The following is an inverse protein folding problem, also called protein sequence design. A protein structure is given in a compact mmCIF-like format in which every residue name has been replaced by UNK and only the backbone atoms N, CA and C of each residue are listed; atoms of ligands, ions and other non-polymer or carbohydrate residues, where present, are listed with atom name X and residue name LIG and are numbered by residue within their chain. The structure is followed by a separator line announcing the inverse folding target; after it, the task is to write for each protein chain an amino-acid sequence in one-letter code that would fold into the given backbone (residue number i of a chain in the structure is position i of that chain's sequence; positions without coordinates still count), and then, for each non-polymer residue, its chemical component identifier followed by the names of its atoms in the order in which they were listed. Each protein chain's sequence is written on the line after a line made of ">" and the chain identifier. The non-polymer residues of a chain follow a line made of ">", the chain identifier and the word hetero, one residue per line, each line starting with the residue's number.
data_IF_568954497124
#
_entry.id   IF_568954497124
#
_cell.length_a   1.000
_cell.length_b   1.000
_cell.length_c   1.000
_cell.angle_alpha   90.00
_cell.angle_beta   90.00
_cell.angle_gamma   90.00
#
_symmetry.space_group_name_H-M   'P 1'
#
loop_
_entity.id
_entity.type
_entity.pdbx_description
1 polymer ?
#
# COMPACT_ATOMS: atom_id res chain seq x y z
N UNK A 1 32.74 -20.75 51.98
CA UNK A 1 31.03 -19.85 51.41
C UNK A 1 30.81 -21.27 50.52
N UNK A 2 29.64 -21.69 50.85
CA UNK A 2 28.75 -22.90 50.05
C UNK A 2 28.41 -22.24 48.84
N UNK A 3 28.13 -23.56 47.83
CA UNK A 3 27.52 -23.26 46.40
C UNK A 3 25.90 -22.93 46.73
N UNK A 4 25.18 -22.44 46.57
CA UNK A 4 23.92 -22.80 47.03
C UNK A 4 23.30 -23.23 45.58
N UNK A 5 22.38 -24.08 45.80
CA UNK A 5 20.93 -24.51 44.83
C UNK A 5 20.78 -23.73 44.15
N UNK A 6 19.75 -24.25 43.04
CA UNK A 6 18.93 -22.91 42.22
C UNK A 6 18.19 -22.48 43.39
N UNK A 7 17.19 -23.22 43.91
CA UNK A 7 16.63 -23.71 45.08
C UNK A 7 16.57 -22.64 46.57
N UNK A 8 18.21 -22.12 46.62
CA UNK A 8 18.80 -21.90 47.76
C UNK A 8 19.41 -20.25 47.39
N UNK A 9 19.35 -20.40 46.08
CA UNK A 9 19.82 -18.77 45.43
C UNK A 9 18.45 -18.08 45.15
N UNK A 10 17.24 -19.19 44.19
CA UNK A 10 15.96 -18.02 43.92
C UNK A 10 15.69 -17.35 46.10
N UNK A 11 15.55 -17.76 46.48
CA UNK A 11 15.13 -17.84 48.20
C UNK A 11 15.63 -16.12 48.10
N UNK A 12 17.06 -16.99 48.32
CA UNK A 12 18.07 -15.73 48.38
C UNK A 12 18.11 -14.49 47.44
N UNK A 13 17.37 -14.59 46.12
CA UNK A 13 17.06 -13.63 45.10
C UNK A 13 15.95 -12.58 45.59
N UNK A 14 14.33 -13.16 46.18
CA UNK A 14 13.46 -13.00 46.40
C UNK A 14 13.29 -12.24 47.87
N UNK A 15 14.35 -12.82 48.57
CA UNK A 15 15.01 -12.08 49.98
C UNK A 15 15.28 -10.69 50.24
N UNK A 16 16.76 -10.83 49.01
CA UNK A 16 17.69 -9.89 49.09
C UNK A 16 18.36 -9.94 47.46
N UNK A 17 17.60 -9.72 46.69
CA UNK A 17 18.34 -9.73 44.84
C UNK A 17 19.93 -8.84 45.22
N UNK A 18 20.54 -7.99 45.55
CA UNK A 18 21.76 -7.59 45.81
C UNK A 18 22.49 -8.64 46.59
N UNK A 19 22.37 -9.16 47.30
CA UNK A 19 23.15 -10.27 47.90
C UNK A 19 23.14 -11.65 47.08
N UNK A 20 22.24 -11.81 46.63
CA UNK A 20 22.20 -13.09 45.74
C UNK A 20 23.22 -12.52 44.40
N UNK A 21 23.51 -11.42 44.00
CA UNK A 21 24.18 -10.61 43.20
C UNK A 21 25.95 -10.48 43.46
N UNK A 22 25.68 -10.27 44.76
CA UNK A 22 27.21 -10.09 44.64
C UNK A 22 27.91 -11.79 45.14
N UNK A 23 26.81 -12.53 45.70
CA UNK A 23 27.55 -13.87 45.22
C UNK A 23 27.42 -14.38 44.29
N UNK A 24 26.72 -14.24 43.49
CA UNK A 24 26.84 -14.55 41.95
C UNK A 24 28.43 -14.10 41.31
N UNK A 25 28.74 -13.07 41.80
CA UNK A 25 29.86 -12.51 41.10
C UNK A 25 31.10 -12.55 41.74
N UNK A 26 31.24 -12.63 42.96
CA UNK A 26 32.08 -13.30 44.38
C UNK A 26 32.71 -14.26 43.78
N UNK A 27 31.79 -15.36 43.11
CA UNK A 27 32.11 -16.85 42.99
C UNK A 27 32.38 -17.21 41.37
N UNK A 28 32.55 -16.41 40.57
CA UNK A 28 33.07 -16.42 39.50
C UNK A 28 32.12 -17.43 38.80
N UNK A 29 30.89 -17.29 39.48
CA UNK A 29 29.84 -18.83 38.91
C UNK A 29 29.63 -19.54 37.84
N UNK A 30 29.83 -20.60 37.92
CA UNK A 30 29.78 -21.19 36.59
C UNK A 30 28.51 -21.58 36.60
N UNK A 31 27.24 -20.68 36.21
CA UNK A 31 26.01 -20.43 36.23
C UNK A 31 25.55 -21.84 35.17
N UNK A 32 25.98 -22.36 34.87
CA UNK A 32 25.94 -23.89 34.24
C UNK A 32 25.56 -24.79 35.43
N UNK A 33 26.06 -24.60 36.32
CA UNK A 33 25.85 -26.13 37.53
C UNK A 33 24.79 -25.12 38.61
N UNK A 34 24.56 -24.31 38.18
CA UNK A 34 23.18 -23.51 39.18
C UNK A 34 21.73 -23.25 38.80
N UNK A 35 21.31 -23.85 37.50
CA UNK A 35 20.56 -23.84 37.00
C UNK A 35 20.59 -25.37 35.71
N UNK A 36 20.22 -26.35 35.87
CA UNK A 36 20.28 -27.38 35.13
C UNK A 36 19.30 -28.01 34.54
N UNK A 37 17.88 -27.39 35.24
CA UNK A 37 16.85 -27.85 34.60
C UNK A 37 16.17 -26.61 34.34
N UNK A 38 14.75 -27.20 33.16
CA UNK A 38 14.20 -25.98 32.63
C UNK A 38 13.14 -25.91 33.63
N UNK A 39 12.61 -26.37 34.79
CA UNK A 39 11.86 -25.51 35.57
C UNK A 39 12.61 -24.86 36.55
N UNK A 40 13.88 -24.87 36.91
CA UNK A 40 14.53 -23.82 37.57
C UNK A 40 14.52 -23.01 36.80
N UNK A 41 14.80 -22.95 35.93
CA UNK A 41 14.53 -21.56 35.18
C UNK A 41 13.21 -21.10 34.42
N UNK A 42 12.84 -21.62 34.94
CA UNK A 42 11.33 -21.23 34.27
C UNK A 42 10.51 -20.37 35.95
N UNK A 43 10.49 -20.89 36.95
CA UNK A 43 10.35 -20.35 37.91
C UNK A 43 11.58 -19.31 38.56
N UNK A 44 12.60 -18.49 37.92
CA UNK A 44 13.44 -17.38 38.05
C UNK A 44 13.18 -16.50 36.97
N UNK A 45 12.43 -16.91 35.77
CA UNK A 45 11.50 -16.55 34.74
C UNK A 45 10.30 -15.76 34.77
N UNK A 46 9.38 -16.51 35.92
CA UNK A 46 8.23 -16.44 36.24
C UNK A 46 8.52 -14.86 37.50
N UNK A 47 9.75 -15.43 38.28
CA UNK A 47 9.83 -14.37 39.63
C UNK A 47 10.55 -13.40 39.46
N UNK A 48 11.37 -12.95 37.93
CA UNK A 48 11.59 -11.59 37.07
C UNK A 48 10.61 -11.22 36.39
N UNK A 49 9.27 -11.60 35.85
CA UNK A 49 8.31 -11.53 35.58
C UNK A 49 7.38 -10.79 36.35
N UNK A 50 7.24 -11.48 37.32
CA UNK A 50 6.71 -10.42 38.57
C UNK A 50 6.92 -9.70 39.65
N UNK A 51 8.62 -9.23 39.81
CA UNK A 51 9.22 -8.69 40.39
C UNK A 51 9.14 -7.23 39.52
N UNK A 52 8.15 -7.62 37.93
CA UNK A 52 8.36 -6.21 36.86
C UNK A 52 7.56 -5.54 37.36
N UNK A 53 7.47 -4.29 37.96
CA UNK A 53 6.01 -3.22 38.37
C UNK A 53 5.83 -3.01 36.78
N UNK A 54 4.20 -2.64 36.82
CA UNK A 54 3.48 -1.47 35.83
C UNK A 54 4.21 -0.17 36.05
N UNK A 55 5.39 -0.22 34.89
CA UNK A 55 5.96 1.32 34.41
C UNK A 55 5.77 2.17 35.83
N UNK A 56 6.90 2.14 36.65
CA UNK A 56 7.53 3.11 37.08
C UNK A 56 8.45 3.01 38.21
N UNK A 57 9.91 2.16 37.79
CA UNK A 57 11.00 1.47 38.43
C UNK A 57 11.93 2.62 38.41
N UNK A 58 12.32 2.99 39.65
CA UNK A 58 13.27 3.64 39.62
C UNK A 58 14.76 3.14 39.31
N UNK A 59 15.38 4.10 38.61
CA UNK A 59 17.23 3.73 37.55
C UNK A 59 17.89 2.69 38.96
N UNK A 60 17.53 2.81 40.11
CA UNK A 60 17.77 2.05 41.00
C UNK A 60 18.19 0.65 40.98
N UNK A 61 16.54 0.14 40.98
CA UNK A 61 15.49 -1.24 40.62
C UNK A 61 15.96 -1.82 39.80
N UNK A 62 15.71 -0.90 38.67
CA UNK A 62 16.56 -1.67 37.29
C UNK A 62 18.05 -2.17 37.11
N UNK A 63 18.40 -1.45 38.45
CA UNK A 63 20.28 -1.54 38.46
C UNK A 63 19.91 -3.17 39.18
N UNK A 64 19.33 -2.95 40.44
CA UNK A 64 19.37 -3.68 41.19
C UNK A 64 18.66 -5.72 40.88
N UNK A 65 17.27 -5.56 40.37
CA UNK A 65 16.66 -6.11 39.75
C UNK A 65 16.51 -6.42 38.17
N UNK A 66 17.69 -6.03 37.39
CA UNK A 66 17.11 -6.28 35.79
C UNK A 66 18.68 -6.46 35.37
N UNK A 67 19.92 -5.72 35.50
CA UNK A 67 21.06 -5.71 35.25
C UNK A 67 21.45 -7.89 35.80
N UNK A 68 21.05 -8.19 36.73
CA UNK A 68 21.34 -9.72 37.42
C UNK A 68 21.34 -10.79 36.18
N UNK A 69 19.48 -10.82 35.96
CA UNK A 69 19.21 -11.89 35.18
C UNK A 69 19.76 -11.47 33.73
N UNK A 70 19.76 -10.29 33.83
CA UNK A 70 20.61 -9.87 32.39
C UNK A 70 21.45 -10.41 32.12
N UNK A 71 22.47 -10.21 32.69
CA UNK A 71 24.08 -10.51 33.12
C UNK A 71 24.10 -12.58 33.54
N UNK A 72 23.44 -13.25 33.93
CA UNK A 72 22.98 -14.52 34.09
C UNK A 72 22.22 -14.69 32.68
N UNK A 73 21.18 -14.37 31.91
CA UNK A 73 21.35 -15.06 30.34
C UNK A 73 22.10 -14.52 29.58
N UNK A 74 23.38 -13.55 29.75
CA UNK A 74 24.32 -12.79 29.39
C UNK A 74 25.57 -14.12 29.00
N UNK A 75 25.76 -14.49 30.34
CA UNK A 75 26.77 -15.54 30.71
C UNK A 75 26.39 -16.98 30.29
N UNK A 76 24.73 -17.59 30.68
CA UNK A 76 25.04 -18.61 30.50
C UNK A 76 23.90 -19.32 29.39
N UNK A 77 23.26 -17.82 28.27
CA UNK A 77 22.35 -18.20 27.25
C UNK A 77 21.95 -19.19 26.48
N UNK A 78 23.64 -19.56 25.83
CA UNK A 78 23.90 -20.55 25.58
C UNK A 78 23.43 -21.99 26.03
N UNK A 79 23.64 -22.33 27.35
CA UNK A 79 23.46 -23.54 28.08
C UNK A 79 21.77 -23.61 28.13
N UNK A 80 21.32 -22.35 28.96
CA UNK A 80 19.97 -21.85 29.03
C UNK A 80 19.22 -22.27 27.78
N UNK A 81 19.41 -21.90 26.40
CA UNK A 81 18.89 -22.63 25.13
C UNK A 81 18.80 -23.77 24.87
N UNK A 82 20.05 -24.40 25.42
CA UNK A 82 19.66 -25.92 25.23
C UNK A 82 18.62 -26.84 25.92
N UNK A 83 18.42 -26.17 26.81
CA UNK A 83 17.33 -26.18 27.61
C UNK A 83 15.89 -26.26 27.00
N UNK A 84 15.58 -25.35 26.06
CA UNK A 84 14.64 -25.14 25.46
C UNK A 84 15.02 -25.28 23.78
N UNK A 85 15.42 -26.37 23.54
CA UNK A 85 15.94 -27.27 22.50
C UNK A 85 14.63 -27.60 21.39
N UNK A 86 13.27 -27.64 21.99
CA UNK A 86 12.35 -27.78 21.00
C UNK A 86 11.22 -26.39 21.23
N UNK A 87 10.71 -25.94 20.03
CA UNK A 87 9.62 -25.03 20.04
C UNK A 87 8.67 -25.07 21.04
N UNK A 88 7.79 -26.56 21.30
CA UNK A 88 7.00 -26.14 22.16
C UNK A 88 7.82 -26.15 23.87
N UNK A 89 8.87 -26.05 24.31
CA UNK A 89 9.62 -25.67 25.71
C UNK A 89 9.69 -24.22 25.32
N UNK A 90 10.02 -23.96 24.30
CA UNK A 90 10.83 -22.23 24.15
C UNK A 90 9.12 -21.21 24.32
N UNK A 91 7.97 -21.89 23.12
CA UNK A 91 7.15 -21.22 23.52
C UNK A 91 6.20 -21.03 24.71
N UNK A 92 6.76 -22.21 25.45
CA UNK A 92 6.76 -22.00 27.21
C UNK A 92 7.04 -21.19 27.68
N UNK A 93 8.06 -20.76 27.64
CA UNK A 93 9.14 -19.64 28.36
C UNK A 93 8.19 -18.39 27.85
N UNK A 94 8.34 -18.28 26.08
CA UNK A 94 7.78 -16.72 25.78
C UNK A 94 6.44 -16.50 26.58
N UNK A 95 5.53 -17.32 26.57
CA UNK A 95 4.32 -16.93 28.14
C UNK A 95 4.48 -16.90 29.11
N UNK A 96 5.44 -17.23 29.88
CA UNK A 96 5.87 -17.22 31.15
C UNK A 96 6.66 -15.78 31.19
N UNK A 97 7.38 -15.43 30.33
CA UNK A 97 8.19 -14.10 30.21
C UNK A 97 8.94 -13.73 28.72
N UNK A 98 8.26 -13.20 28.40
CA UNK A 98 8.56 -12.90 26.59
C UNK A 98 9.80 -12.08 26.84
N UNK A 99 10.10 -11.24 27.93
CA UNK A 99 11.30 -9.97 27.89
C UNK A 99 12.30 -11.01 27.98
N UNK A 100 12.29 -12.49 29.19
CA UNK A 100 13.28 -13.48 29.31
C UNK A 100 13.96 -14.17 28.06
N UNK A 101 12.50 -14.67 27.07
CA UNK A 101 12.90 -15.40 25.90
C UNK A 101 13.56 -14.46 24.74
N UNK A 102 13.12 -13.12 24.69
CA UNK A 102 14.18 -12.00 24.01
C UNK A 102 15.23 -11.85 24.29
N UNK A 103 15.26 -11.82 25.75
CA UNK A 103 17.14 -11.96 26.06
C UNK A 103 17.53 -13.03 25.76
N UNK A 104 17.69 -14.17 26.43
CA UNK A 104 17.80 -15.71 25.26
C UNK A 104 18.18 -15.78 23.81
N UNK A 105 17.08 -15.22 22.96
CA UNK A 105 17.19 -14.85 21.65
C UNK A 105 18.08 -14.07 21.25
N UNK A 106 18.22 -13.10 22.00
CA UNK A 106 19.87 -12.01 21.96
C UNK A 106 21.18 -12.37 22.32
N UNK A 107 20.80 -13.64 22.84
CA UNK A 107 22.12 -14.28 23.34
C UNK A 107 22.81 -15.24 22.57
N UNK A 108 21.56 -16.27 22.35
CA UNK A 108 21.62 -17.50 21.46
C UNK A 108 20.77 -17.76 20.28
N UNK A 109 20.77 -16.80 19.71
CA UNK A 109 19.85 -16.72 18.14
C UNK A 109 19.88 -18.00 17.45
N UNK A 110 21.28 -18.48 17.27
CA UNK A 110 21.14 -19.28 16.13
C UNK A 110 20.35 -20.80 17.30
N UNK A 111 20.75 -21.16 18.03
CA UNK A 111 20.17 -22.08 18.78
C UNK A 111 18.18 -21.86 19.01
N UNK A 112 17.85 -20.66 18.64
CA UNK A 112 16.66 -20.60 19.31
C UNK A 112 15.70 -20.32 17.61
N UNK A 113 16.32 -20.13 16.68
CA UNK A 113 15.97 -19.45 15.17
C UNK A 113 15.81 -21.14 14.06
N UNK A 114 16.90 -22.35 14.89
CA UNK A 114 16.33 -23.63 14.63
C UNK A 114 14.87 -24.13 15.14
N UNK A 115 14.37 -23.43 16.02
CA UNK A 115 13.00 -23.89 16.37
C UNK A 115 11.92 -23.65 15.44
N UNK A 116 12.14 -22.37 14.32
CA UNK A 116 11.16 -21.52 13.75
C UNK A 116 11.38 -22.09 12.36
N UNK A 117 10.59 -23.31 11.81
CA UNK A 117 11.19 -23.87 10.72
C UNK A 117 9.83 -23.76 9.38
N UNK A 118 8.87 -22.84 9.79
CA UNK A 118 7.65 -23.04 8.98
C UNK A 118 6.85 -21.34 9.53
N UNK A 119 5.70 -21.03 8.77
CA UNK A 119 5.07 -20.34 8.57
C UNK A 119 3.97 -20.30 9.78
N UNK A 120 3.57 -21.33 10.10
CA UNK A 120 2.80 -21.57 11.74
C UNK A 120 3.72 -21.26 13.12
N UNK A 121 5.16 -21.66 13.17
CA UNK A 121 5.57 -21.14 13.94
C UNK A 121 5.77 -19.96 14.33
N UNK A 122 6.52 -19.07 13.29
CA UNK A 122 6.60 -17.70 13.08
C UNK A 122 5.13 -17.14 13.47
N UNK A 123 3.83 -17.35 13.17
CA UNK A 123 2.79 -16.77 13.53
C UNK A 123 2.21 -16.92 15.34
N UNK A 124 2.76 -18.29 15.32
CA UNK A 124 2.14 -18.82 16.78
C UNK A 124 3.30 -18.02 17.40
N UNK A 125 4.13 -17.56 17.70
CA UNK A 125 5.81 -16.82 17.91
C UNK A 125 5.12 -15.18 18.19
N UNK A 126 4.61 -14.64 17.07
CA UNK A 126 4.00 -13.63 16.49
C UNK A 126 2.64 -12.88 17.79
N UNK A 127 1.70 -14.00 17.67
CA UNK A 127 0.67 -14.15 18.68
C UNK A 127 0.95 -14.28 20.45
N UNK A 128 2.48 -14.74 20.39
CA UNK A 128 2.61 -14.59 21.79
C UNK A 128 3.43 -13.33 21.98
N UNK A 129 3.86 -12.98 21.25
CA UNK A 129 5.34 -11.76 21.53
C UNK A 129 5.42 -11.45 20.39
N UNK A 130 4.65 -10.65 19.68
CA UNK A 130 4.88 -9.14 18.63
C UNK A 130 6.78 -8.59 18.44
N UNK A 131 7.36 -8.55 19.83
CA UNK A 131 8.59 -7.87 20.03
C UNK A 131 9.52 -9.08 19.65
N UNK A 132 9.52 -10.20 19.50
CA UNK A 132 10.22 -11.07 20.26
C UNK A 132 9.67 -11.86 18.43
N UNK A 133 9.00 -11.77 17.72
CA UNK A 133 8.78 -11.97 16.34
C UNK A 133 9.29 -11.28 15.50
N UNK A 134 8.96 -10.07 15.71
CA UNK A 134 9.82 -8.67 14.99
C UNK A 134 11.69 -8.76 15.20
N UNK A 135 12.12 -9.11 16.06
CA UNK A 135 13.59 -9.86 16.38
C UNK A 135 14.19 -10.93 15.69
N UNK A 136 13.14 -11.75 15.52
CA UNK A 136 13.54 -13.50 14.99
C UNK A 136 13.49 -12.53 12.97
N UNK A 137 12.20 -11.77 13.27
CA UNK A 137 12.39 -10.89 11.40
C UNK A 137 13.34 -10.72 10.86
N UNK A 138 13.90 -9.79 11.83
CA UNK A 138 14.43 -8.69 11.21
C UNK A 138 16.02 -9.69 11.85
N UNK A 139 16.51 -10.36 12.54
CA UNK A 139 18.03 -10.61 12.96
C UNK A 139 17.82 -12.14 11.03
N UNK A 140 17.08 -13.33 10.96
CA UNK A 140 16.91 -13.79 10.22
C UNK A 140 16.22 -13.48 9.28
N UNK A 141 15.92 -12.43 8.51
CA UNK A 141 15.40 -11.97 7.41
C UNK A 141 15.26 -13.07 6.37
N UNK A 142 16.24 -13.14 6.00
CA UNK A 142 15.94 -14.33 4.67
C UNK A 142 15.27 -15.79 4.98
N UNK A 143 14.90 -16.19 5.83
CA UNK A 143 14.90 -17.85 6.96
C UNK A 143 13.29 -17.44 6.65
N UNK A 144 12.51 -15.91 7.63
CA UNK A 144 11.83 -15.85 7.94
C UNK A 144 10.80 -15.82 6.99
N UNK A 145 11.35 -14.32 5.92
CA UNK A 145 10.46 -14.24 4.64
C UNK A 145 10.54 -15.56 3.98
N UNK A 146 10.99 -16.20 4.09
CA UNK A 146 10.70 -17.95 3.03
C UNK A 146 9.48 -18.24 3.40
N UNK A 147 9.30 -18.28 4.67
CA UNK A 147 7.65 -18.65 5.39
C UNK A 147 6.57 -18.37 4.48
N UNK A 148 6.69 -17.17 4.37
CA UNK A 148 5.27 -16.41 3.31
C UNK A 148 5.36 -16.88 1.86
N UNK A 149 4.35 -17.48 1.49
CA UNK A 149 4.87 -17.91 0.29
C UNK A 149 3.47 -17.58 -0.85
N UNK A 150 2.23 -16.85 -0.09
CA UNK A 150 1.04 -17.27 -0.98
C UNK A 150 0.55 -15.30 -0.26
N UNK A 151 -0.55 -15.11 -1.21
CA UNK A 151 -1.28 -13.87 -0.90
C UNK A 151 -2.05 -14.12 0.80
N UNK A 152 -2.65 -15.06 1.19
CA UNK A 152 -3.44 -14.97 2.54
C UNK A 152 -2.35 -15.47 3.24
N UNK A 153 -0.92 -15.83 3.61
CA UNK A 153 0.39 -15.51 4.52
C UNK A 153 0.57 -14.26 4.93
N UNK A 154 0.43 -13.18 3.34
CA UNK A 154 0.97 -11.99 3.26
C UNK A 154 -0.20 -11.34 3.76
N UNK A 155 -1.48 -11.24 3.78
CA UNK A 155 -2.06 -10.66 4.26
C UNK A 155 -2.55 -10.85 5.64
N UNK A 156 -2.33 -12.41 6.19
CA UNK A 156 -1.92 -12.55 7.87
C UNK A 156 -1.31 -11.81 8.26
N UNK A 157 -0.10 -11.20 8.55
CA UNK A 157 0.89 -10.46 8.34
C UNK A 157 0.77 -9.54 8.65
N UNK A 158 0.07 -8.77 7.24
CA UNK A 158 -0.22 -7.04 7.21
C UNK A 158 -1.38 -7.02 8.43
N UNK A 159 -2.39 -7.69 8.47
CA UNK A 159 -2.96 -7.62 9.62
C UNK A 159 -2.49 -7.78 11.14
N UNK A 160 -1.94 -8.71 11.20
CA UNK A 160 -1.44 -8.78 12.34
C UNK A 160 0.11 -7.96 13.07
N UNK A 161 0.77 -7.40 12.15
CA UNK A 161 1.90 -6.82 11.79
C UNK A 161 2.19 -6.11 11.09
N UNK A 162 1.79 -4.78 10.40
CA UNK A 162 1.88 -3.64 9.39
C UNK A 162 2.86 -3.53 8.67
N UNK A 163 4.12 -3.19 10.09
CA UNK A 163 5.74 -2.69 9.90
C UNK A 163 5.97 -3.72 8.94
N UNK A 164 6.64 -5.30 9.80
CA UNK A 164 6.80 -6.31 9.29
C UNK A 164 6.62 -6.80 7.69
N UNK A 165 5.13 -6.52 7.71
CA UNK A 165 4.47 -6.58 5.95
C UNK A 165 4.86 -5.36 5.04
N UNK A 166 5.31 -4.55 5.47
CA UNK A 166 6.28 -3.23 4.58
C UNK A 166 7.36 -3.72 4.70
N UNK A 167 8.64 -4.22 5.59
CA UNK A 167 9.54 -4.75 5.02
C UNK A 167 9.70 -6.02 4.30
N UNK A 168 8.53 -6.99 4.42
CA UNK A 168 8.43 -7.84 3.31
C UNK A 168 8.47 -7.08 2.09
N UNK A 169 7.44 -6.28 1.91
CA UNK A 169 7.29 -5.65 0.62
C UNK A 169 8.05 -5.15 0.22
N UNK A 170 8.75 -4.36 1.40
CA UNK A 170 10.32 -3.50 0.51
C UNK A 170 11.64 -4.05 0.59
N UNK A 171 12.07 -5.52 0.99
CA UNK A 171 13.09 -6.10 0.78
C UNK A 171 12.80 -7.41 -0.40
N UNK A 172 11.51 -7.73 -0.70
CA UNK A 172 10.91 -8.94 -1.26
C UNK A 172 9.55 -8.34 -2.38
N UNK A 173 9.97 -7.28 -2.85
CA UNK A 173 8.79 -6.18 -3.56
C UNK A 173 8.45 -7.84 -4.71
N UNK A 174 9.28 -8.37 -5.52
CA UNK A 174 8.98 -9.00 -6.69
C UNK A 174 8.22 -10.22 -6.34
N UNK A 175 8.67 -10.63 -5.03
CA UNK A 175 8.32 -12.21 -4.75
C UNK A 175 6.60 -11.77 -3.64
N UNK A 176 7.12 -10.64 -3.35
CA UNK A 176 5.29 -10.42 -2.81
C UNK A 176 4.05 -9.87 -3.73
N UNK A 177 4.42 -9.26 -4.78
CA UNK A 177 3.86 -9.09 -5.88
C UNK A 177 3.76 -10.08 -6.51
N UNK A 178 4.52 -11.78 -6.63
CA UNK A 178 3.80 -12.65 -7.54
C UNK A 178 3.12 -13.45 -6.06
N UNK A 179 2.61 -12.85 -4.69
CA UNK A 179 1.46 -13.36 -4.16
C UNK A 179 0.21 -13.30 -4.85
N UNK A 180 0.07 -11.88 -5.27
CA UNK A 180 -0.90 -11.42 -5.96
C UNK A 180 -1.12 -11.87 -7.72
N UNK A 181 -2.27 -12.22 -7.83
CA UNK A 181 -2.80 -13.01 -9.02
C UNK A 181 -3.85 -12.66 -9.53
N UNK A 182 -4.88 -11.91 -8.82
CA UNK A 182 -6.04 -11.06 -9.52
C UNK A 182 -6.63 -10.00 -8.81
N UNK A 183 -7.34 -8.97 -9.22
CA UNK A 183 -8.19 -7.69 -8.98
C UNK A 183 -8.65 -8.04 -7.73
N UNK A 184 -9.09 -9.27 -7.21
CA UNK A 184 -9.65 -8.88 -5.59
C UNK A 184 -8.70 -9.39 -5.07
N UNK A 185 -7.97 -10.28 -5.55
CA UNK A 185 -6.84 -9.96 -4.10
C UNK A 185 -6.14 -8.54 -3.97
N UNK A 186 -5.65 -7.98 -5.13
CA UNK A 186 -5.14 -6.29 -5.11
C UNK A 186 -6.41 -5.41 -4.30
N UNK A 187 -7.77 -5.21 -4.69
CA UNK A 187 -8.11 -4.90 -3.67
C UNK A 187 -8.73 -5.38 -2.51
N UNK A 188 -8.30 -6.17 -2.07
CA UNK A 188 -8.43 -6.75 -0.63
C UNK A 188 -7.27 -6.11 0.57
N UNK A 189 -5.89 -6.17 -0.22
CA UNK A 189 -5.03 -4.92 0.20
C UNK A 189 -5.31 -4.04 0.15
N UNK A 190 -5.98 -3.02 -0.82
CA UNK A 190 -6.44 -1.74 -0.75
C UNK A 190 -7.11 -1.64 0.05
N UNK A 191 -8.13 -2.29 0.71
CA UNK A 191 -9.41 -2.07 1.28
C UNK A 191 -8.69 -2.25 3.04
N UNK A 192 -7.58 -3.40 3.00
CA UNK A 192 -7.08 -3.49 4.39
C UNK A 192 -5.96 -2.33 4.36
N UNK A 193 -5.19 -1.72 3.32
CA UNK A 193 -4.44 -0.90 3.77
C UNK A 193 -3.69 0.09 2.08
N UNK A 194 -4.39 0.93 2.30
CA UNK A 194 -4.02 1.57 0.49
C UNK A 194 -2.88 2.13 0.62
N UNK A 195 -2.30 2.31 1.79
CA UNK A 195 -0.64 2.79 1.77
C UNK A 195 0.19 1.51 1.28
N UNK A 196 0.00 0.68 1.17
CA UNK A 196 0.65 -0.45 1.34
C UNK A 196 0.53 -1.23 -0.16
N UNK A 197 -0.76 -0.83 -0.78
CA UNK A 197 -1.17 -1.33 -2.48
C UNK A 197 -0.36 -0.01 -3.57
N UNK A 198 -0.53 1.07 -2.55
CA UNK A 198 -0.18 1.93 -3.08
C UNK A 198 1.13 1.51 -3.82
N UNK A 199 2.24 1.62 -2.24
CA UNK A 199 3.42 1.04 -2.38
C UNK A 199 3.66 -0.30 -3.50
N UNK A 200 2.86 -0.90 -3.30
CA UNK A 200 3.00 -2.41 -4.25
C UNK A 200 2.84 -2.20 -5.71
N UNK A 201 1.60 -1.22 -5.85
CA UNK A 201 1.58 -0.74 -7.20
C UNK A 201 2.80 0.12 -7.74
N UNK A 202 3.18 1.31 -6.99
CA UNK A 202 4.64 1.83 -7.31
C UNK A 202 5.80 1.07 -7.91
N UNK A 203 6.36 -0.28 -7.13
CA UNK A 203 6.69 -0.95 -7.03
C UNK A 203 6.88 -2.05 -8.36
N UNK A 204 5.55 -2.50 -8.68
CA UNK A 204 5.49 -3.83 -9.47
C UNK A 204 4.33 -3.07 -10.26
N UNK A 205 4.10 -2.19 -11.14
CA UNK A 205 2.86 -1.15 -11.93
C UNK A 205 2.34 -2.16 -13.19
N UNK A 206 3.53 -2.56 -13.72
CA UNK A 206 2.52 -3.52 -14.82
C UNK A 206 1.96 -4.70 -14.34
N UNK A 207 2.33 -5.33 -13.36
CA UNK A 207 1.85 -6.57 -12.97
C UNK A 207 0.70 -6.28 -12.35
N UNK A 208 0.52 -5.08 -11.12
CA UNK A 208 -0.72 -4.82 -11.01
C UNK A 208 -1.80 -4.30 -11.59
N UNK A 209 -1.45 -3.31 -13.02
CA UNK A 209 -2.10 -3.06 -14.16
C UNK A 209 -2.64 -4.32 -14.99
N UNK A 210 -1.66 -5.69 -14.68
CA UNK A 210 -2.05 -6.77 -15.28
C UNK A 210 -3.89 -7.07 -15.12
N UNK A 211 -3.83 -7.33 -13.66
CA UNK A 211 -5.02 -7.27 -13.23
C UNK A 211 -6.80 -6.59 -13.30
N UNK A 212 -6.36 -4.94 -13.92
CA UNK A 212 -7.55 -4.80 -14.68
C UNK A 212 -7.71 -5.26 -15.74
N UNK A 213 -8.54 -6.27 -16.45
CA UNK A 213 -9.12 -6.12 -17.58
C UNK A 213 -10.78 -6.11 -17.87
N UNK A 214 -11.04 -5.53 -17.06
CA UNK A 214 -12.35 -4.86 -17.66
C UNK A 214 -12.71 -3.42 -17.30
N UNK A 215 -13.65 -2.17 -17.69
CA UNK A 215 -14.14 -1.29 -17.72
C UNK A 215 -14.61 -1.44 -15.98
N UNK A 216 -15.39 -2.30 -15.40
CA UNK A 216 -15.80 -2.41 -14.22
C UNK A 216 -15.06 -2.10 -13.19
N UNK A 217 -13.92 -3.30 -13.60
CA UNK A 217 -12.99 -3.07 -12.52
C UNK A 217 -12.04 -1.56 -12.06
N UNK A 218 -11.87 -0.92 -13.44
CA UNK A 218 -11.03 0.18 -13.78
C UNK A 218 -12.13 1.10 -12.67
N UNK A 219 -13.35 1.24 -13.22
CA UNK A 219 -14.09 1.98 -12.59
C UNK A 219 -14.48 2.00 -11.33
N UNK A 220 -14.32 0.70 -10.81
CA UNK A 220 -14.15 0.24 -9.53
C UNK A 220 -12.99 1.07 -8.19
N UNK A 221 -11.96 0.73 -8.92
CA UNK A 221 -10.98 1.12 -8.49
C UNK A 221 -10.90 2.63 -8.48
N UNK A 222 -11.31 3.73 -9.58
CA UNK A 222 -11.57 4.87 -9.53
C UNK A 222 -12.65 5.58 -8.74
N UNK A 223 -13.42 5.00 -8.39
CA UNK A 223 -14.53 5.29 -7.78
C UNK A 223 -14.18 5.11 -6.13
N UNK A 224 -13.19 4.08 -5.91
CA UNK A 224 -12.93 3.56 -4.70
C UNK A 224 -11.63 4.66 -3.98
N UNK A 225 -10.64 4.93 -5.25
CA UNK A 225 -9.54 5.21 -4.84
C UNK A 225 -8.98 6.24 -6.30
N UNK A 226 -9.37 7.45 -6.80
CA UNK A 226 -9.38 8.13 -7.73
C UNK A 226 -7.90 8.40 -8.11
N UNK A 227 -6.81 8.71 -6.90
CA UNK A 227 -5.18 8.56 -7.23
C UNK A 227 -4.89 7.76 -7.59
N UNK A 228 -4.61 6.53 -7.47
CA UNK A 228 -4.08 5.28 -7.33
C UNK A 228 -5.00 4.58 -8.84
N UNK A 229 -6.65 5.21 -9.27
CA UNK A 229 -6.71 4.50 -10.29
C UNK A 229 -5.95 5.91 -11.51
N UNK A 230 -5.62 7.10 -11.07
CA UNK A 230 -5.35 7.82 -11.86
C UNK A 230 -3.51 7.58 -12.07
N UNK A 231 -2.72 7.42 -11.30
CA UNK A 231 -1.40 6.51 -11.52
C UNK A 231 -1.31 5.12 -12.44
N UNK A 232 -2.35 4.35 -11.84
CA UNK A 232 -2.49 3.35 -12.72
C UNK A 232 -2.68 3.51 -14.18
N UNK A 233 -3.60 4.44 -14.69
CA UNK A 233 -3.70 5.04 -16.32
C UNK A 233 -2.21 5.95 -16.56
N UNK A 234 -1.73 6.71 -15.54
CA UNK A 234 -0.21 7.41 -16.02
C UNK A 234 0.37 6.32 -16.23
N UNK A 235 0.74 5.54 -16.09
CA UNK A 235 1.40 4.19 -16.11
C UNK A 235 1.33 3.06 -17.55
N UNK A 236 0.38 2.48 -17.35
CA UNK A 236 -0.37 1.83 -18.12
C UNK A 236 -1.16 2.71 -18.93
N UNK A 237 -1.08 3.58 -19.41
CA UNK A 237 -2.48 4.03 -20.74
C UNK A 237 -2.73 3.67 -21.68
N UNK A 238 -2.05 2.96 -22.43
CA UNK A 238 -2.70 2.30 -23.89
C UNK A 238 -3.70 1.17 -23.23
N UNK A 239 -3.17 0.62 -21.78
CA UNK A 239 -4.04 -0.68 -21.40
C UNK A 239 -5.29 -0.23 -20.42
N UNK A 240 -5.41 0.82 -19.95
CA UNK A 240 -6.30 1.36 -19.72
C UNK A 240 -7.07 2.14 -20.64
N UNK A 241 -6.76 2.83 -21.47
CA UNK A 241 -7.69 3.04 -22.78
C UNK A 241 -8.37 2.01 -23.78
N UNK A 242 -7.28 0.38 -23.07
CA UNK A 242 -8.22 -0.54 -23.77
C UNK A 242 -9.44 -1.03 -23.34
N UNK A 243 -9.76 -1.05 -22.10
CA UNK A 243 -10.95 -1.14 -21.27
C UNK A 243 -12.53 -0.47 -21.59
N UNK A 244 -11.88 0.96 -22.44
CA UNK A 244 -12.89 1.37 -23.15
C UNK A 244 -13.09 0.76 -24.31
N UNK A 245 -14.27 0.06 -24.47
CA UNK A 245 -14.95 -0.53 -25.96
C UNK A 245 -16.28 0.30 -26.37
N UNK A 246 -17.20 0.60 -25.17
CA UNK A 246 -18.24 2.35 -25.38
C UNK A 246 -18.11 3.01 -25.62
N UNK A 247 -19.38 4.25 -26.02
CA UNK A 247 -19.11 5.90 -25.53
C UNK A 247 -20.04 5.42 -24.60
N UNK A 248 -20.71 4.64 -23.71
CA UNK A 248 -21.60 4.94 -22.59
C UNK A 248 -20.45 5.02 -21.39
N UNK A 249 -19.23 3.94 -21.56
CA UNK A 249 -18.25 3.55 -20.93
C UNK A 249 -17.21 4.65 -20.63
N UNK A 250 -17.03 5.51 -21.53
CA UNK A 250 -16.16 7.12 -21.84
C UNK A 250 -16.78 8.29 -21.07
N UNK A 251 -18.00 8.27 -21.11
CA UNK A 251 -19.05 8.81 -20.69
C UNK A 251 -19.24 8.97 -19.00
N UNK A 252 -19.27 7.27 -18.78
CA UNK A 252 -19.23 7.18 -17.12
C UNK A 252 -17.94 8.10 -16.64
N UNK A 253 -16.62 7.36 -17.16
CA UNK A 253 -15.38 8.16 -16.82
C UNK A 253 -15.44 9.76 -16.90
N UNK A 254 -15.95 10.37 -17.97
CA UNK A 254 -16.23 11.84 -17.89
C UNK A 254 -16.64 12.39 -16.97
N UNK A 255 -18.12 11.69 -16.38
CA UNK A 255 -18.82 12.43 -15.04
C UNK A 255 -18.14 11.95 -14.33
N UNK A 256 -17.14 11.03 -14.22
CA UNK A 256 -16.75 10.34 -12.89
C UNK A 256 -15.45 11.33 -12.38
N UNK A 257 -14.57 11.55 -13.90
CA UNK A 257 -13.23 12.01 -13.56
C UNK A 257 -13.08 12.74 -14.89
N UNK A 258 -13.47 14.14 -15.07
CA UNK A 258 -13.43 14.97 -16.30
C UNK A 258 -11.76 15.00 -16.54
N UNK A 259 -10.84 15.12 -15.72
CA UNK A 259 -9.24 15.03 -15.80
C UNK A 259 -9.08 13.69 -16.50
N UNK A 260 -9.44 12.85 -16.09
CA UNK A 260 -8.48 11.73 -16.62
C UNK A 260 -9.48 11.01 -17.91
N UNK A 261 -10.40 11.77 -18.34
CA UNK A 261 -11.35 11.27 -19.42
C UNK A 261 -10.19 12.35 -20.54
N UNK A 262 -10.07 13.32 -19.90
CA UNK A 262 -8.84 14.43 -20.75
C UNK A 262 -7.83 13.77 -21.28
N UNK A 263 -7.19 13.36 -20.52
CA UNK A 263 -5.83 12.90 -20.15
C UNK A 263 -5.98 11.32 -21.18
N UNK A 264 -7.34 10.21 -20.87
CA UNK A 264 -6.93 9.24 -21.68
C UNK A 264 -7.49 9.64 -23.39
N UNK A 265 -8.10 10.77 -23.66
CA UNK A 265 -8.52 11.09 -24.69
C UNK A 265 -6.96 11.65 -25.63
N UNK A 266 -6.36 11.96 -24.56
CA UNK A 266 -4.87 12.75 -24.84
C UNK A 266 -3.82 11.80 -25.77
N UNK A 267 -4.06 10.65 -24.44
CA UNK A 267 -3.42 9.49 -25.10
C UNK A 267 -4.02 8.52 -25.81
N UNK A 268 -5.17 8.53 -26.11
CA UNK A 268 -5.85 7.23 -26.61
C UNK A 268 -6.71 8.04 -28.00
N UNK A 269 -6.36 8.59 -28.75
CA UNK A 269 -7.20 9.98 -28.98
C UNK A 269 -8.04 9.19 -30.20
N UNK A 270 -7.39 8.43 -31.19
CA UNK A 270 -7.89 7.50 -32.59
C UNK A 270 -8.85 6.58 -31.77
N UNK A 271 -8.44 5.80 -30.23
CA UNK A 271 -9.17 4.66 -29.90
C UNK A 271 -10.84 4.89 -29.43
N UNK A 272 -10.38 6.21 -28.59
CA UNK A 272 -11.38 7.21 -27.87
C UNK A 272 -12.49 7.80 -28.82
N UNK A 273 -12.20 8.76 -29.85
CA UNK A 273 -12.88 8.53 -31.30
C UNK A 273 -13.67 7.31 -31.64
N UNK A 274 -13.07 6.36 -31.85
CA UNK A 274 -13.56 4.93 -32.74
C UNK A 274 -14.86 4.82 -31.48
N UNK A 275 -15.03 4.95 -30.73
CA UNK A 275 -16.09 4.90 -29.60
C UNK A 275 -17.28 5.61 -30.28
N UNK A 276 -17.28 6.27 -30.69
CA UNK A 276 -18.19 7.02 -31.65
C UNK A 276 -18.99 6.68 -32.88
N UNK A 277 -20.25 6.27 -32.60
CA UNK A 277 -20.99 5.96 -34.15
C UNK A 277 -21.86 7.10 -34.68
N UNK A 278 -22.60 7.73 -33.54
CA UNK A 278 -24.05 8.28 -34.04
C UNK A 278 -23.55 9.87 -33.78
N UNK A 279 -23.90 10.87 -34.11
CA UNK A 279 -23.63 12.34 -33.75
C UNK A 279 -24.56 12.38 -32.58
N UNK A 280 -25.70 11.63 -32.04
CA UNK A 280 -25.98 12.31 -30.55
C UNK A 280 -25.15 12.19 -29.60
N UNK A 281 -24.21 10.93 -29.41
CA UNK A 281 -23.08 10.81 -28.80
C UNK A 281 -22.02 12.08 -28.54
N UNK A 282 -21.57 12.11 -30.04
CA UNK A 282 -20.31 13.41 -30.14
C UNK A 282 -21.19 14.53 -29.62
N UNK A 283 -22.81 15.12 -29.79
CA UNK A 283 -23.28 16.62 -29.18
C UNK A 283 -23.44 16.09 -27.85
N UNK A 284 -23.50 15.16 -27.08
CA UNK A 284 -23.76 14.70 -25.49
C UNK A 284 -22.48 14.75 -25.29
N UNK A 285 -21.11 14.84 -25.51
CA UNK A 285 -19.84 14.93 -25.34
C UNK A 285 -19.24 16.15 -24.94
N UNK A 286 -19.66 16.92 -26.36
CA UNK A 286 -19.91 18.68 -26.57
C UNK A 286 -20.40 19.13 -25.42
N UNK A 287 -21.48 19.39 -25.18
CA UNK A 287 -22.60 19.19 -23.52
C UNK A 287 -21.67 19.40 -22.50
N UNK A 288 -20.65 17.90 -22.40
CA UNK A 288 -20.56 17.45 -20.71
C UNK A 288 -18.98 18.05 -20.68
N UNK A 289 -18.50 18.09 -22.10
CA UNK A 289 -16.60 18.31 -22.08
C UNK A 289 -16.14 18.98 -23.48
N UNK A 290 -16.44 20.12 -23.79
CA UNK A 290 -16.55 21.19 -24.84
C UNK A 290 -14.85 20.87 -25.67
N UNK A 291 -14.11 20.49 -24.53
CA UNK A 291 -12.38 20.85 -25.14
C UNK A 291 -12.06 19.31 -25.27
N UNK A 292 -13.08 18.29 -24.64
CA UNK A 292 -12.43 17.04 -25.55
C UNK A 292 -13.05 17.01 -27.17
N UNK A 293 -14.41 17.51 -27.03
CA UNK A 293 -15.33 17.40 -28.24
C UNK A 293 -14.29 18.51 -29.39
N UNK A 294 -13.87 19.46 -28.69
CA UNK A 294 -13.08 20.58 -29.73
C UNK A 294 -11.83 19.97 -30.43
N UNK A 295 -11.13 18.49 -29.67
CA UNK A 295 -9.89 18.25 -29.76
C UNK A 295 -9.90 16.94 -30.53
N UNK A 296 -11.37 16.52 -30.64
CA UNK A 296 -11.39 15.52 -31.53
C UNK A 296 -12.13 16.04 -32.87
N UNK A 297 -12.72 16.80 -33.07
CA UNK A 297 -12.71 17.49 -34.40
C UNK A 297 -11.38 18.11 -34.87
N UNK A 298 -10.44 18.76 -34.31
CA UNK A 298 -8.99 18.49 -34.22
C UNK A 298 -8.23 17.54 -34.82
N UNK A 299 -8.30 16.67 -34.27
CA UNK A 299 -7.20 15.02 -34.63
C UNK A 299 -8.17 14.52 -35.93
N UNK A 300 -9.51 14.81 -35.83
CA UNK A 300 -9.65 13.55 -36.73
C UNK A 300 -11.24 13.93 -37.36
N UNK A 301 -11.27 15.41 -38.01
CA UNK A 301 -12.40 16.17 -38.40
C UNK A 301 -13.24 15.33 -39.66
N UNK A 302 -12.67 14.48 -40.37
CA UNK A 302 -12.98 13.42 -41.18
C UNK A 302 -13.57 12.06 -40.51
N UNK A 303 -13.55 11.56 -39.61
CA UNK A 303 -14.42 10.83 -38.93
C UNK A 303 -15.09 11.67 -38.13
N UNK A 304 -15.09 12.72 -37.80
CA UNK A 304 -16.21 13.29 -36.92
C UNK A 304 -17.57 13.64 -37.78
N UNK A 305 -16.93 14.32 -39.22
CA UNK A 305 -18.17 14.46 -39.66
C UNK A 305 -18.48 13.50 -40.36
N UNK A 306 -18.38 12.31 -40.09
CA UNK A 306 -18.64 11.16 -40.61
C UNK A 306 -20.54 10.71 -39.79
N UNK A 307 -20.12 10.99 -38.73
CA UNK A 307 -20.97 11.05 -37.51
C UNK A 307 -22.10 11.44 -38.10
N UNK A 308 -22.05 12.92 -38.82
CA UNK A 308 -22.89 14.27 -38.97
C UNK A 308 -23.51 13.81 -40.16
N UNK A 309 -23.73 12.78 -40.87
CA UNK A 309 -23.93 11.89 -42.27
C UNK A 309 -25.50 13.20 -42.64
N UNK A 310 -26.29 13.52 -42.20
CA UNK A 310 -27.76 14.10 -42.17
C UNK A 310 -27.52 16.11 -41.35
N UNK A 311 -28.30 16.74 -42.34
CA UNK A 311 -28.40 18.22 -42.08
C UNK A 311 -28.77 18.89 -40.69
N UNK A 312 -29.89 17.41 -40.52
CA UNK A 312 -30.23 17.56 -39.23
C UNK A 312 -29.57 17.56 -37.89
N UNK A 313 -28.81 16.55 -37.79
CA UNK A 313 -27.88 16.07 -36.72
C UNK A 313 -26.99 17.70 -36.64
N UNK A 314 -25.97 18.23 -37.97
CA UNK A 314 -25.66 19.43 -37.48
C UNK A 314 -26.48 20.45 -36.79
N UNK A 315 -27.55 20.83 -37.29
CA UNK A 315 -28.62 21.86 -36.87
C UNK A 315 -28.17 21.51 -35.23
N UNK A 316 -28.73 20.73 -35.28
CA UNK A 316 -28.85 20.25 -33.28
C UNK A 316 -27.10 20.28 -33.00
N UNK A 317 -26.27 20.19 -33.45
CA UNK A 317 -25.18 20.47 -33.02
C UNK A 317 -24.54 21.75 -33.11
N UNK A 318 -25.43 22.76 -34.28
CA UNK A 318 -25.04 24.40 -34.34
C UNK A 318 -25.97 25.14 -33.34
N UNK A 319 -27.23 24.41 -32.89
CA UNK A 319 -28.21 25.21 -31.69
C UNK A 319 -27.32 24.85 -30.34
N UNK A 320 -25.94 24.18 -30.18
CA UNK A 320 -25.04 24.09 -29.06
C UNK A 320 -23.82 24.56 -29.22
N UNK A 321 -23.40 24.49 -30.62
CA UNK A 321 -22.41 25.13 -30.85
C UNK A 321 -21.97 25.47 -32.46
N UNK A 322 -21.90 26.69 -32.91
CA UNK A 322 -22.22 27.35 -34.29
C UNK A 322 -20.51 26.68 -34.72
N UNK A 323 -19.48 27.70 -34.06
CA UNK A 323 -18.45 27.25 -34.37
C UNK A 323 -18.00 26.15 -34.60
N UNK A 324 -18.62 24.85 -33.85
CA UNK A 324 -17.71 23.14 -33.67
C UNK A 324 -18.21 22.94 -34.87
N UNK A 325 -19.95 22.87 -35.16
CA UNK A 325 -20.56 23.11 -36.72
C UNK A 325 -20.19 23.16 -37.32
N UNK A 326 -19.35 24.48 -38.07
CA UNK A 326 -18.99 25.25 -39.31
C UNK A 326 -17.63 24.25 -39.37
N UNK A 327 -16.90 23.76 -38.71
CA UNK A 327 -15.68 23.18 -38.57
C UNK A 327 -16.01 21.55 -38.72
N UNK A 328 -17.07 21.09 -38.38
CA UNK A 328 -17.71 19.43 -38.87
C UNK A 328 -18.03 19.68 -40.50
N UNK A 329 -18.90 21.04 -40.73
CA UNK A 329 -19.50 21.72 -42.20
C UNK A 329 -18.35 21.34 -42.84
N UNK A 330 -17.48 22.39 -42.90
CA UNK A 330 -16.39 22.13 -43.76
C UNK A 330 -15.24 20.87 -44.15
N UNK A 331 -15.04 20.16 -43.04
CA UNK A 331 -14.77 18.98 -43.18
C UNK A 331 -15.45 18.00 -44.02
N UNK A 332 -16.52 18.00 -43.89
CA UNK A 332 -17.72 17.18 -44.98
C UNK A 332 -17.62 17.85 -46.20
N UNK A 333 -17.34 19.13 -46.38
CA UNK A 333 -17.39 19.58 -47.43
C UNK A 333 -16.06 19.08 -48.70
N UNK A 334 -15.05 18.90 -48.15
CA UNK A 334 -13.64 18.97 -48.84
C UNK A 334 -13.78 17.44 -48.83
N UNK A 335 -14.13 16.55 -48.13
CA UNK A 335 -14.62 14.84 -48.84
C UNK A 335 -15.18 14.65 -49.68
N UNK A 336 -16.33 15.35 -50.29
CA UNK A 336 -16.88 15.03 -51.36
C UNK A 336 -16.47 15.91 -52.56
N UNK A 337 -15.42 16.72 -52.57
CA UNK A 337 -14.58 17.03 -53.45
C UNK A 337 -13.46 16.27 -53.27
N UNK A 338 -13.48 15.38 -53.21
CA UNK A 338 -11.80 14.18 -52.96
C UNK A 338 -11.93 13.05 -53.71
N UNK A 339 -13.63 12.71 -54.07
CA UNK A 339 -13.67 11.83 -55.22
C UNK A 339 -14.16 11.60 -56.04
N UNK A 340 -13.29 12.18 -57.07
CA UNK A 340 -12.81 11.76 -59.12
C UNK A 340 -13.10 12.66 -59.84
N UNK A 341 -12.82 13.20 -61.03
CA UNK A 341 -11.92 11.97 -61.27
C UNK A 341 -10.02 12.21 -61.96
N UNK A 342 -9.40 11.21 -61.87
CA UNK A 342 -8.15 11.02 -62.99
C UNK A 342 -7.97 12.22 -64.06
N UNK A 343 -7.22 13.12 -63.64
CA UNK A 343 -6.77 13.62 -64.95
C UNK A 343 -5.06 12.93 -65.19
N UNK A 344 -5.39 12.47 -66.02
CA UNK A 344 -4.22 12.14 -67.45
C UNK A 344 -3.25 13.39 -67.71
N UNK A 345 -2.53 13.71 -67.02
CA UNK A 345 -1.45 14.39 -67.88
C UNK A 345 -0.34 13.22 -68.51
N UNK A 346 -0.75 12.94 -69.78
CA UNK A 346 0.10 12.55 -70.91
C UNK A 346 1.09 13.65 -70.99
N UNK A 347 2.42 13.69 -70.78
CA UNK A 347 3.74 14.11 -70.84
C UNK A 347 4.68 13.33 -71.21
N UNK A 348 4.36 12.44 -72.77
CA UNK A 348 5.59 11.93 -73.28
C UNK A 348 7.14 12.72 -73.17
N UNK A 349 7.78 11.83 -72.55
CA UNK A 349 9.43 12.39 -73.12
C UNK A 349 9.53 10.64 -73.35
N UNK A 350 10.19 10.34 -74.84
CA UNK A 350 10.46 9.42 -75.09
C UNK A 350 11.94 8.57 -74.64
N UNK A 351 11.81 7.11 -74.76
CA UNK A 351 12.54 6.44 -74.79
C UNK A 351 13.70 6.10 -75.68
N UNK A 352 15.19 6.37 -75.86
CA UNK A 352 15.41 4.65 -76.91
C UNK A 352 16.15 3.51 -75.74
N UNK A 353 15.58 2.89 -76.30
CA UNK A 353 16.33 1.15 -75.86
C UNK A 353 17.95 1.27 -76.05
N UNK A 354 18.36 0.84 -75.19
CA UNK A 354 19.68 -0.67 -75.44
C UNK A 354 20.10 -1.05 -74.71
N UNK A 355 19.89 -2.45 -74.67
CA UNK A 355 21.31 -3.58 -74.12
C UNK A 355 21.31 -3.75 -72.62
N UNK A 356 20.65 -5.45 -72.15
CA UNK A 356 20.99 -6.08 -70.78
C UNK A 356 22.27 -6.82 -71.89
N UNK A 357 23.28 -7.19 -71.29
CA UNK A 357 22.86 -8.71 -69.89
C UNK A 357 24.05 -8.35 -68.98
N UNK A 358 23.22 -8.87 -67.68
CA UNK A 358 23.58 -9.55 -66.96
C UNK A 358 25.20 -10.51 -66.73
N UNK A 359 26.00 -10.86 -65.37
CA UNK A 359 25.84 -10.80 -64.04
C UNK A 359 27.07 -10.88 -63.39
N UNK A 360 27.03 -10.06 -61.77
CA UNK A 360 27.23 -11.13 -60.06
C UNK A 360 28.68 -10.17 -59.92
N UNK A 361 28.63 -10.46 -58.43
CA UNK A 361 29.74 -10.48 -57.15
C UNK A 361 30.46 -9.26 -57.37
N UNK A 362 30.10 -8.98 -55.79
CA UNK A 362 31.32 -8.68 -54.73
C UNK A 362 30.73 -8.14 -53.86
N UNK A 363 31.18 -8.83 -52.52
CA UNK A 363 30.44 -8.28 -50.93
C UNK A 363 31.74 -7.57 -51.16
N UNK A 364 31.89 -6.55 -49.90
CA UNK A 364 32.69 -6.70 -48.47
C UNK A 364 32.21 -4.73 -48.35
N UNK A 365 31.58 -5.13 -47.29
CA UNK A 365 32.30 -4.53 -45.81
C UNK A 365 32.97 -3.18 -45.67
N UNK A 366 32.82 -2.01 -44.94
CA UNK A 366 33.53 -1.97 -44.42
C UNK A 366 32.85 -0.38 -42.93
N UNK A 367 32.99 -0.50 -42.47
CA UNK A 367 32.90 0.68 -41.14
C UNK A 367 32.25 1.72 -40.80
N UNK A 368 31.82 1.81 -39.42
CA UNK A 368 31.47 2.97 -38.77
C UNK A 368 31.49 4.26 -38.99
N UNK A 369 30.31 5.07 -38.86
CA UNK A 369 30.82 6.83 -37.96
C UNK A 369 29.82 6.49 -37.19
N UNK A 370 30.42 6.84 -35.82
CA UNK A 370 29.56 7.46 -34.98
C UNK A 370 29.74 8.98 -35.16
N UNK A 371 28.65 9.80 -34.52
CA UNK A 371 28.55 11.01 -34.59
C UNK A 371 27.83 10.62 -32.73
N UNK A 372 28.78 11.10 -31.72
CA UNK A 372 28.86 11.93 -30.91
C UNK A 372 28.84 13.33 -30.91
N UNK A 373 27.47 14.11 -30.30
CA UNK A 373 27.37 15.54 -30.08
C UNK A 373 27.01 15.84 -28.42
N UNK A 374 27.40 15.99 -27.81
CA UNK A 374 27.62 17.03 -26.33
C UNK A 374 27.35 18.28 -26.25
N UNK A 375 26.77 18.20 -25.04
CA UNK A 375 26.00 19.78 -24.25
C UNK A 375 24.87 20.26 -24.61
N UNK A 376 24.40 21.48 -24.15
CA UNK A 376 24.33 21.95 -22.66
C UNK A 376 23.26 22.19 -22.06
N UNK A 377 23.25 21.72 -20.94
CA UNK A 377 22.36 22.79 -19.83
C UNK A 377 22.18 24.17 -20.03
N UNK A 378 20.97 24.54 -19.46
CA UNK A 378 20.75 25.61 -17.94
C UNK A 378 19.75 25.86 -17.19
N UNK A 379 20.02 25.92 -16.12
CA UNK A 379 19.06 26.77 -15.07
C UNK A 379 17.73 26.46 -14.89
N UNK A 380 17.41 26.62 -13.17
CA UNK A 380 16.06 26.19 -12.63
C UNK A 380 15.25 27.37 -12.55
N UNK A 381 13.97 27.94 -11.99
CA UNK A 381 14.15 28.45 -10.84
C UNK A 381 12.81 28.03 -10.03
N UNK A 382 13.01 28.80 -9.13
CA UNK A 382 11.91 28.95 -7.96
C UNK A 382 10.85 27.43 -7.34
N UNK A 383 11.25 27.22 -5.80
CA UNK A 383 11.05 26.62 -5.09
C UNK A 383 9.25 27.68 -4.48
N UNK A 384 8.04 27.52 -4.68
CA UNK A 384 6.73 27.81 -4.05
C UNK A 384 6.12 26.52 -3.29
N UNK A 385 5.91 26.88 -2.21
CA UNK A 385 5.20 26.08 -1.34
C UNK A 385 3.43 26.01 -1.33
N UNK A 386 3.10 24.89 -1.45
CA UNK A 386 1.42 24.44 -1.89
C UNK A 386 2.08 23.06 -0.94
N UNK A 387 1.91 23.11 0.81
CA UNK A 387 1.50 22.76 2.20
C UNK A 387 0.97 23.20 3.23
N UNK A 388 -0.39 23.76 2.75
CA UNK A 388 -1.32 24.05 4.01
C UNK A 388 -2.48 23.98 3.39
N UNK A 389 -3.00 23.46 1.93
CA UNK A 389 -4.77 23.44 2.02
C UNK A 389 -5.48 22.28 1.30
N UNK A 390 -4.51 21.14 2.06
CA UNK A 390 -4.54 19.73 1.87
C UNK A 390 -5.73 19.37 3.01
N UNK A 391 -5.10 19.41 4.46
CA UNK A 391 -5.69 19.49 5.41
C UNK A 391 -7.17 19.47 5.87
N UNK A 392 -7.81 20.79 5.65
CA UNK A 392 -9.21 21.48 6.13
C UNK A 392 -10.38 20.52 5.42
N UNK A 393 -10.66 20.00 3.76
CA UNK A 393 -11.13 19.69 3.09
C UNK A 393 -11.84 17.85 2.99
N UNK A 394 -10.83 17.36 3.70
CA UNK A 394 -10.82 15.82 3.64
C UNK A 394 -11.57 15.58 5.13
N UNK A 395 -11.81 16.78 5.72
CA UNK A 395 -12.77 16.12 7.34
C UNK A 395 -14.16 16.17 7.42
N UNK A 396 -14.42 16.92 6.07
CA UNK A 396 -16.21 16.89 6.07
C UNK A 396 -16.73 15.80 5.68
N UNK A 397 -16.42 14.63 4.31
CA UNK A 397 -17.45 14.16 3.79
C UNK A 397 -16.74 12.63 4.27
N UNK A 398 -16.30 12.46 5.39
CA UNK A 398 -15.71 11.05 6.30
C UNK A 398 -16.65 10.79 7.23
N UNK A 399 -17.87 12.04 7.46
CA UNK A 399 -18.85 11.77 8.61
C UNK A 399 -20.15 11.07 7.69
N UNK A 400 -20.39 11.28 6.65
CA UNK A 400 -22.17 10.94 5.93
C UNK A 400 -21.78 9.50 5.78
N UNK A 401 -20.43 8.85 5.32
CA UNK A 401 -20.28 7.92 4.52
C UNK A 401 -20.25 6.84 5.25
N UNK A 402 -20.60 6.71 6.94
CA UNK A 402 -20.38 5.73 7.91
C UNK A 402 -21.57 5.22 8.49
N UNK A 403 -22.45 6.05 8.33
CA UNK A 403 -23.84 5.87 9.14
C UNK A 403 -24.63 4.29 8.23
N UNK A 404 -24.20 4.89 6.59
CA UNK A 404 -25.03 3.70 6.02
C UNK A 404 -24.43 2.30 5.42
N UNK A 405 -23.08 2.06 6.28
CA UNK A 405 -22.53 1.01 6.08
C UNK A 405 -22.78 -0.07 7.70
N UNK A 406 -23.08 0.78 8.47
CA UNK A 406 -23.12 -0.04 9.99
C UNK A 406 -24.66 -0.32 10.23
N UNK A 407 -25.73 0.19 9.53
CA UNK A 407 -27.22 -0.19 9.31
C UNK A 407 -27.19 -1.70 8.60
N UNK A 408 -26.41 -1.62 7.28
CA UNK A 408 -26.29 -2.21 6.05
C UNK A 408 -25.48 -4.27 7.01
N UNK A 409 -24.75 -4.03 8.12
CA UNK A 409 -24.26 -5.39 8.28
C UNK A 409 -25.09 -5.60 9.88
N UNK A 410 -25.49 -5.24 10.13
CA UNK A 410 -26.77 -5.48 11.70
C UNK A 410 -28.19 -5.94 11.00
N UNK A 411 -28.55 -6.41 9.79
CA UNK A 411 -29.49 -6.77 9.32
C UNK A 411 -29.14 -8.23 8.77
N UNK A 412 -27.94 -8.66 8.50
CA UNK A 412 -27.42 -9.55 7.88
C UNK A 412 -27.19 -10.99 8.31
N UNK A 413 -27.46 -10.93 10.21
CA UNK A 413 -26.58 -12.03 11.18
C UNK A 413 -28.17 -12.20 12.03
N UNK A 414 -28.59 -13.64 12.33
CA UNK A 414 -29.89 -13.97 13.05
C UNK A 414 -29.43 -13.97 14.32
N UNK A 415 -27.88 -14.19 14.87
CA UNK A 415 -27.41 -14.40 16.53
C UNK A 415 -27.08 -13.45 17.02
N UNK A 416 -27.02 -12.19 16.88
CA UNK A 416 -27.32 -10.85 17.72
C UNK A 416 -28.83 -10.27 18.43
N UNK A 417 -29.43 -10.98 18.73
CA UNK A 417 -30.17 -10.35 19.80
C UNK A 417 -29.92 -10.90 21.04
N UNK A 418 -29.20 -9.74 21.65
CA UNK A 418 -28.53 -9.72 23.17
C UNK A 418 -27.53 -8.36 23.90
N UNK A 419 -27.17 -7.09 22.84
CA UNK A 419 -26.79 -6.23 22.98
C UNK A 419 -27.48 -5.38 22.42
N UNK A 420 -28.69 -5.03 22.53
CA UNK A 420 -29.28 -3.44 22.41
C UNK A 420 -30.00 -2.56 23.19
N UNK A 421 -28.86 -2.32 24.19
CA UNK A 421 -29.53 -0.89 25.09
C UNK A 421 -28.31 -0.31 25.38
N UNK A 422 -27.58 0.43 25.09
CA UNK A 422 -26.51 1.62 25.48
C UNK A 422 -25.74 2.06 24.63
N UNK A 423 -26.24 2.19 23.50
CA UNK A 423 -25.48 3.71 22.14
C UNK A 423 -26.28 4.78 21.62
N UNK A 424 -27.65 5.04 21.98
CA UNK A 424 -28.37 5.89 21.66
C UNK A 424 -29.03 7.26 22.67
N UNK A 425 -28.07 7.49 23.36
CA UNK A 425 -28.59 8.46 24.10
C UNK A 425 -27.34 9.99 24.51
N UNK A 426 -26.36 9.80 23.70
CA UNK A 426 -25.06 11.08 23.65
C UNK A 426 -25.29 11.36 22.37
N UNK A 427 -25.75 12.07 21.54
CA UNK A 427 -25.53 12.75 20.19
C UNK A 427 -26.40 14.12 19.69
N UNK A 428 -27.33 14.51 20.75
CA UNK A 428 -28.27 15.11 20.70
C UNK A 428 -27.72 16.48 21.05
N UNK A 429 -26.74 17.51 21.41
CA UNK A 429 -27.06 18.95 21.65
C UNK A 429 -25.08 19.82 21.98
N UNK A 430 -25.16 20.56 21.16
CA UNK A 430 -24.80 21.82 21.62
C UNK A 430 -23.73 22.29 19.91
N UNK A 431 -24.86 23.33 19.53
CA UNK A 431 -24.22 24.58 18.86
C UNK A 431 -24.11 25.60 19.53
N UNK A 432 -22.88 26.21 18.74
CA UNK A 432 -22.31 27.91 18.84
C UNK A 432 -22.62 28.50 20.42
N UNK A 433 -21.00 28.81 20.60
CA UNK A 433 -21.18 30.34 21.43
C UNK A 433 -19.68 30.59 20.69
N UNK A 434 -20.05 31.85 20.21
CA UNK A 434 -18.81 32.46 20.01
C UNK A 434 -18.58 33.49 21.22
N UNK A 435 -17.40 34.05 21.37
CA UNK A 435 -17.17 34.84 22.37
C UNK A 435 -15.94 35.11 23.55
N UNK A 436 -14.95 35.70 23.16
CA UNK A 436 -13.72 36.85 23.98
C UNK A 436 -13.47 35.99 24.90
N UNK A 437 -11.97 36.43 24.82
CA UNK A 437 -10.59 36.42 26.09
C UNK A 437 -10.54 37.53 26.72
N UNK A 438 -10.78 37.22 28.00
CA UNK A 438 -10.54 38.11 29.39
C UNK A 438 -10.22 37.64 30.56
N UNK A 439 -8.83 37.63 30.72
CA UNK A 439 -8.05 37.06 31.95
C UNK A 439 -8.70 37.18 33.43
N UNK A 440 -8.73 36.71 33.74
CA UNK A 440 -8.65 36.70 35.43
C UNK A 440 -8.29 35.52 36.24
N UNK A 441 -7.39 35.70 37.08
CA UNK A 441 -6.38 34.60 38.37
C UNK A 441 -7.46 33.41 39.20
N UNK A 442 -6.75 32.74 39.77
CA UNK A 442 -7.84 31.66 40.51
C UNK A 442 -7.67 31.83 42.28
N UNK A 443 -9.18 31.65 41.98
CA UNK A 443 -9.07 31.68 43.81
C UNK A 443 -9.81 30.07 44.28
N UNK A 444 -9.52 29.61 45.21
CA UNK A 444 -9.98 28.46 46.08
C UNK A 444 -10.81 26.88 45.85
N UNK A 445 -10.11 26.27 47.16
CA UNK A 445 -10.16 24.88 46.36
C UNK A 445 -11.77 24.42 47.09
N UNK A 446 -12.08 23.14 46.27
CA UNK A 446 -13.05 22.23 47.13
C UNK A 446 -12.34 20.99 46.91
N UNK A 447 -12.92 20.20 48.14
CA UNK A 447 -12.72 18.63 48.35
C UNK A 447 -13.89 18.28 48.31
N UNK A 448 -13.95 17.31 46.78
CA UNK A 448 -14.92 16.43 46.25
C UNK A 448 -14.19 14.82 46.93
N UNK A 449 -14.92 13.96 47.70
CA UNK A 449 -14.96 12.69 47.80
C UNK A 449 -16.10 12.09 47.09
N UNK A 450 -15.52 11.09 45.82
CA UNK A 450 -17.11 10.08 46.13
C UNK A 450 -17.15 8.88 46.49
N UNK A 451 -18.30 8.92 47.37
CA UNK A 451 -18.46 7.31 47.58
C UNK A 451 -19.16 6.93 46.17
N UNK A 452 -18.99 5.60 45.86
CA UNK A 452 -19.38 4.55 44.92
C UNK A 452 -20.69 4.22 45.78
N UNK A 453 -22.20 3.88 45.01
CA UNK A 453 -23.12 2.81 44.72
C UNK A 453 -23.08 2.22 43.92
#
# INVERSE_FOLDING_TARGET
>A
MAILTADEFISLYQSNPKKALLWLQSKEMDLTRLFTSRDEVERLAAMYYAMLPSHNLSTEIIREIYEPIYYLVNAAGNQIADLYNTLSAFMKLVKISSGFASQLFKVAPAKIEVLFNSYNDFMALEEASISLASDLFHHNFPKVASFFQNFHQFMALEKAHSSLAADLLNKQTARVADFFTSYEQFMALETANSSRSYDLFRKAPAKIASFFTSFDQFMALETAHSSLAYDLFRHNPAKIASLFTTFEQFMALEVAHSSLASDLFKKAPDRIIGLFTKADQFIALEKAHYSIASDMVRHAPEKIALLFSTEDSLQRLAANNSSLADRISKARKTKNTSSHPTRQQARSYSRPDTYSPNPASAAHSFHDQAYTYSHASPTAPARTNYSFYLQVFGGLMATAGVGLIIAGIILAQPEFIGIGLIAAVVGAGIGFFSGKVTNQKPDEEEDLTFKFV
#
